data_IF_909519107691
#
_entry.id   IF_909519107691
#
_cell.length_a   1.000
_cell.length_b   1.000
_cell.length_c   1.000
_cell.angle_alpha   90.00
_cell.angle_beta   90.00
_cell.angle_gamma   90.00
#
_symmetry.space_group_name_H-M   'P 1'
#
loop_
_entity.id
_entity.type
_entity.pdbx_description
1 polymer ?
#
# COMPACT_ATOMS: atom_id res chain seq x y z
N UNK A 1 71.43 18.63 -9.11
CA UNK A 1 70.68 19.34 -8.48
C UNK A 1 69.80 18.61 -7.49
N UNK A 2 69.38 18.43 -6.79
CA UNK A 2 68.41 18.12 -5.99
C UNK A 2 67.44 17.01 -5.88
N UNK A 3 67.63 15.89 -5.05
CA UNK A 3 66.73 15.44 -3.74
C UNK A 3 65.02 14.75 -4.36
N UNK A 4 64.81 14.05 -4.40
CA UNK A 4 64.93 12.96 -3.07
C UNK A 4 64.27 11.52 -3.39
N UNK A 5 65.19 10.84 -2.68
CA UNK A 5 65.06 9.06 -1.92
C UNK A 5 63.71 8.49 -2.89
N UNK A 6 64.36 7.37 -3.59
CA UNK A 6 64.37 6.06 -2.60
C UNK A 6 63.31 5.82 -1.72
N UNK A 7 62.64 4.32 -1.60
CA UNK A 7 63.15 3.04 -1.26
C UNK A 7 61.87 2.73 -0.56
N UNK A 8 60.83 1.54 -1.19
CA UNK A 8 61.47 0.07 -1.56
C UNK A 8 60.23 -0.56 -1.51
N UNK A 9 59.70 -1.76 -2.35
CA UNK A 9 60.05 -3.35 -2.30
C UNK A 9 59.16 -3.39 -0.60
N UNK A 10 58.11 -4.24 -1.37
CA UNK A 10 57.68 -5.37 -2.13
C UNK A 10 56.55 -6.13 -2.47
N UNK A 11 56.48 -7.06 -3.26
CA UNK A 11 55.93 -8.28 -3.32
C UNK A 11 54.46 -8.34 -2.38
N UNK A 12 53.33 -8.88 -3.62
CA UNK A 12 52.74 -10.02 -3.74
C UNK A 12 51.89 -11.19 -2.76
N UNK A 13 50.91 -11.36 -3.48
CA UNK A 13 49.89 -12.12 -3.31
C UNK A 13 48.61 -11.97 -2.57
N UNK A 14 47.57 -11.24 -3.48
CA UNK A 14 46.40 -12.03 -2.78
C UNK A 14 46.02 -13.28 -2.21
N UNK A 15 45.77 -13.74 -1.39
CA UNK A 15 44.65 -14.87 -1.03
C UNK A 15 43.41 -14.49 -1.30
N UNK A 16 42.79 -15.14 -1.53
CA UNK A 16 41.12 -15.66 -1.62
C UNK A 16 40.57 -16.43 -0.42
N UNK A 17 39.37 -16.27 -0.07
CA UNK A 17 38.96 -16.91 1.15
C UNK A 17 37.86 -15.90 2.34
N UNK A 18 36.95 -15.43 2.41
CA UNK A 18 36.36 -15.68 3.99
C UNK A 18 34.50 -15.96 3.91
N UNK A 19 34.82 -17.04 4.05
CA UNK A 19 33.77 -17.74 4.50
C UNK A 19 34.40 -18.39 6.42
N UNK A 20 33.34 -17.77 7.81
CA UNK A 20 34.47 -18.81 8.55
C UNK A 20 34.11 -17.89 9.52
N UNK A 21 33.13 -17.84 10.41
CA UNK A 21 32.98 -18.57 12.03
C UNK A 21 33.82 -18.02 13.04
N UNK A 22 33.58 -17.46 13.93
CA UNK A 22 33.82 -16.97 15.59
C UNK A 22 34.80 -15.55 15.69
N UNK A 23 34.51 -14.63 16.16
CA UNK A 23 35.37 -13.93 17.23
C UNK A 23 34.21 -13.67 18.36
N UNK A 24 34.18 -13.89 19.34
CA UNK A 24 33.64 -13.57 20.33
C UNK A 24 35.15 -12.50 21.06
N UNK A 25 34.22 -11.24 21.21
CA UNK A 25 34.94 -10.79 22.70
C UNK A 25 34.54 -8.89 22.76
N UNK A 26 33.51 -8.74 23.49
CA UNK A 26 33.72 -7.72 24.10
C UNK A 26 33.89 -6.21 23.72
N UNK A 27 32.42 -5.89 23.41
CA UNK A 27 32.17 -4.50 23.40
C UNK A 27 30.41 -4.06 23.78
N UNK A 28 30.57 -5.20 25.17
CA UNK A 28 29.14 -4.82 25.22
C UNK A 28 28.83 -3.25 26.26
N UNK A 29 28.22 -2.50 25.38
CA UNK A 29 27.38 -1.25 25.83
C UNK A 29 25.98 -0.81 24.59
N UNK A 30 25.94 -0.92 23.22
CA UNK A 30 25.10 -0.46 22.68
C UNK A 30 24.53 -1.73 22.17
N UNK A 31 24.25 -2.54 22.21
CA UNK A 31 22.72 -3.41 21.72
C UNK A 31 21.78 -2.54 21.94
N UNK A 32 21.42 -1.64 21.17
CA UNK A 32 20.17 -1.26 21.11
C UNK A 32 19.18 -1.94 20.35
N UNK A 33 18.19 -2.33 20.93
CA UNK A 33 17.64 -3.62 20.47
C UNK A 33 17.08 -3.38 18.48
N UNK A 34 18.53 -4.49 18.16
CA UNK A 34 17.63 -4.70 17.00
C UNK A 34 16.42 -5.48 16.45
N UNK A 35 15.77 -4.89 16.04
CA UNK A 35 14.62 -6.06 15.64
C UNK A 35 14.81 -6.70 14.22
N UNK A 36 14.92 -7.73 13.44
CA UNK A 36 14.65 -8.38 12.30
C UNK A 36 13.71 -9.16 12.01
N UNK A 37 12.68 -8.63 11.03
CA UNK A 37 11.63 -9.17 11.08
C UNK A 37 11.65 -10.07 9.16
N UNK A 38 11.18 -11.22 8.44
CA UNK A 38 11.13 -11.30 7.24
C UNK A 38 9.57 -11.38 6.95
N UNK A 39 9.32 -11.58 5.86
CA UNK A 39 7.85 -11.46 5.23
C UNK A 39 8.02 -12.74 3.91
N UNK A 40 7.30 -13.82 4.34
CA UNK A 40 7.27 -15.01 3.23
C UNK A 40 6.36 -14.85 1.74
N UNK A 41 6.18 -15.26 0.69
CA UNK A 41 5.93 -14.98 -0.40
C UNK A 41 4.00 -15.33 -0.27
N UNK A 42 4.12 -16.04 0.61
CA UNK A 42 2.23 -15.61 1.05
C UNK A 42 1.88 -14.44 1.93
N UNK A 43 2.79 -13.91 2.61
CA UNK A 43 2.35 -12.65 3.45
C UNK A 43 2.66 -13.28 4.89
N UNK A 44 3.35 -14.45 5.22
CA UNK A 44 3.52 -14.63 6.53
C UNK A 44 4.71 -13.68 7.21
N UNK A 45 4.37 -12.96 8.70
CA UNK A 45 5.47 -12.62 8.95
C UNK A 45 6.80 -13.68 9.91
N UNK A 46 7.81 -13.32 9.74
CA UNK A 46 8.51 -14.49 10.54
C UNK A 46 10.10 -13.75 11.00
N UNK A 47 9.91 -14.12 12.64
CA UNK A 47 10.98 -12.89 13.51
C UNK A 47 12.33 -13.87 12.98
N UNK A 48 13.54 -13.48 13.07
CA UNK A 48 14.68 -14.01 12.76
C UNK A 48 15.17 -15.08 13.27
N UNK A 49 14.40 -15.64 14.19
CA UNK A 49 14.95 -16.46 15.25
C UNK A 49 13.91 -18.15 14.97
N UNK A 50 13.08 -17.95 13.76
CA UNK A 50 12.28 -18.53 13.69
C UNK A 50 12.57 -18.95 11.96
N UNK A 51 13.49 -18.49 11.55
CA UNK A 51 13.69 -18.77 10.01
C UNK A 51 14.03 -20.40 9.69
N UNK A 52 12.89 -20.28 8.48
CA UNK A 52 12.88 -21.93 8.29
C UNK A 52 13.62 -22.39 6.89
N UNK A 53 14.58 -21.10 6.28
CA UNK A 53 15.06 -21.13 4.99
C UNK A 53 16.05 -20.07 5.44
N UNK A 54 17.50 -20.02 4.71
CA UNK A 54 18.72 -18.85 4.65
C UNK A 54 17.69 -17.66 4.31
N UNK A 55 17.86 -16.51 5.00
CA UNK A 55 17.28 -15.41 4.74
C UNK A 55 17.28 -14.69 3.46
N UNK A 56 18.01 -14.80 2.68
CA UNK A 56 17.92 -14.17 1.22
C UNK A 56 16.64 -14.77 0.64
N UNK A 57 16.09 -15.95 1.12
CA UNK A 57 15.00 -16.89 0.41
C UNK A 57 14.00 -15.97 0.41
N UNK A 58 13.31 -15.25 1.42
CA UNK A 58 12.64 -14.45 1.70
C UNK A 58 12.53 -12.86 0.95
N UNK A 59 11.05 -12.73 0.15
CA UNK A 59 11.09 -11.52 -0.79
C UNK A 59 10.96 -10.62 -0.05
N UNK A 60 10.83 -10.31 1.45
CA UNK A 60 10.98 -8.93 1.84
C UNK A 60 12.06 -9.01 3.73
N UNK A 61 12.77 -8.30 3.95
CA UNK A 61 13.33 -7.95 5.35
C UNK A 61 13.02 -6.46 5.92
N UNK A 62 12.79 -6.80 7.27
CA UNK A 62 12.93 -5.47 7.71
C UNK A 62 13.70 -5.78 9.01
N UNK A 63 14.51 -4.73 9.24
CA UNK A 63 15.30 -4.40 10.07
C UNK A 63 14.91 -2.75 11.07
N UNK A 64 14.39 -2.54 12.29
CA UNK A 64 14.52 -1.77 12.89
C UNK A 64 15.61 -1.58 13.69
N UNK A 65 15.76 -0.08 13.76
CA UNK A 65 16.65 0.00 14.98
C UNK A 65 16.39 1.31 14.90
N UNK A 66 15.45 1.28 16.29
CA UNK A 66 15.29 2.90 16.83
C UNK A 66 14.24 3.40 16.59
N UNK A 67 13.99 4.62 15.77
CA UNK A 67 13.36 5.28 14.68
C UNK A 67 13.60 5.13 13.37
N UNK A 68 14.99 4.16 13.00
CA UNK A 68 14.99 4.16 11.60
C UNK A 68 14.15 2.58 11.08
N UNK A 69 13.87 2.97 9.99
CA UNK A 69 13.32 1.09 9.30
C UNK A 69 14.08 0.90 8.39
N UNK A 70 14.51 0.09 8.08
CA UNK A 70 15.18 -0.39 6.76
C UNK A 70 14.33 -1.56 6.14
N UNK A 71 14.70 -1.46 5.32
CA UNK A 71 13.24 -2.29 4.25
C UNK A 71 14.00 -3.01 3.12
N UNK A 72 14.24 -4.06 3.07
CA UNK A 72 14.55 -4.59 1.57
C UNK A 72 13.75 -5.56 1.01
N UNK A 73 13.14 -5.43 -0.26
CA UNK A 73 12.55 -5.69 -1.27
C UNK A 73 13.13 -6.54 -2.52
N UNK A 74 12.93 -7.84 -2.70
CA UNK A 74 13.63 -9.12 -3.42
C UNK A 74 12.84 -9.08 -4.67
N UNK A 75 13.50 -9.33 -5.91
CA UNK A 75 13.10 -8.89 -7.05
C UNK A 75 11.57 -10.23 -7.02
N UNK A 76 11.29 -11.66 -6.15
CA UNK A 76 10.81 -12.71 -6.08
C UNK A 76 9.43 -11.97 -5.22
N UNK A 77 9.24 -10.78 -4.84
CA UNK A 77 8.02 -10.35 -4.04
C UNK A 77 6.92 -10.81 -4.82
N UNK A 78 5.75 -10.91 -4.11
CA UNK A 78 4.55 -11.02 -4.37
C UNK A 78 3.72 -9.83 -3.76
N UNK A 79 2.39 -10.06 -4.23
CA UNK A 79 1.24 -8.82 -3.98
C UNK A 79 0.85 -9.03 -2.73
N UNK A 80 0.42 -10.46 -2.14
CA UNK A 80 0.27 -10.68 -0.91
C UNK A 80 1.49 -10.19 0.02
N UNK A 81 2.75 -10.41 -0.01
CA UNK A 81 4.10 -9.91 0.94
C UNK A 81 4.40 -8.71 1.00
N UNK A 82 3.78 -7.73 -0.25
CA UNK A 82 4.01 -6.32 -0.12
C UNK A 82 2.78 -5.76 0.76
N UNK A 83 1.67 -6.58 0.96
CA UNK A 83 0.32 -6.10 1.32
C UNK A 83 0.59 -6.16 2.89
N UNK A 84 1.21 -7.12 3.16
CA UNK A 84 1.55 -7.56 4.46
C UNK A 84 2.22 -7.10 4.97
N UNK A 85 3.63 -6.16 4.03
CA UNK A 85 4.35 -5.34 4.51
C UNK A 85 4.11 -4.18 5.11
N UNK A 86 2.90 -3.57 3.93
CA UNK A 86 2.49 -1.76 4.58
C UNK A 86 1.17 -2.06 5.97
N UNK A 87 0.39 -3.35 5.89
CA UNK A 87 0.19 -3.94 6.70
C UNK A 87 0.87 -3.40 8.16
N UNK A 88 2.12 -4.53 8.00
CA UNK A 88 3.10 -4.68 9.18
C UNK A 88 3.75 -2.95 9.66
N UNK A 89 4.33 -2.41 8.81
CA UNK A 89 4.71 -1.05 9.31
C UNK A 89 4.10 0.01 8.86
N UNK A 90 2.83 0.20 8.61
CA UNK A 90 2.10 1.72 8.87
C UNK A 90 1.93 1.67 10.53
N UNK A 91 2.32 0.44 11.44
CA UNK A 91 2.02 1.29 13.07
C UNK A 91 3.25 1.82 13.34
N UNK A 92 4.40 1.74 12.12
CA UNK A 92 5.73 2.73 12.90
C UNK A 92 5.97 3.71 11.73
N UNK A 93 4.73 4.91 11.91
CA UNK A 93 4.57 5.96 11.22
C UNK A 93 5.90 6.85 11.46
N UNK A 94 6.29 6.63 12.79
CA UNK A 94 6.90 8.20 13.41
C UNK A 94 8.50 7.63 13.23
N UNK A 95 9.23 6.48 11.60
CA UNK A 95 10.31 6.22 11.40
C UNK A 95 10.64 6.62 10.38
N UNK A 96 11.80 7.29 10.18
CA UNK A 96 12.01 7.45 8.80
C UNK A 96 12.83 5.58 8.60
N UNK A 97 12.48 5.65 6.67
CA UNK A 97 12.25 4.42 6.30
C UNK A 97 13.69 4.10 5.28
N UNK A 98 14.69 3.83 5.30
CA UNK A 98 14.99 3.04 3.94
C UNK A 98 14.45 2.48 3.26
N UNK A 99 14.21 2.50 2.09
CA UNK A 99 13.91 1.25 1.05
C UNK A 99 15.14 1.07 0.33
N UNK A 100 15.36 -0.24 0.36
CA UNK A 100 16.70 -1.18 -1.16
C UNK A 100 15.23 -1.96 -1.50
N UNK A 101 15.14 -1.46 -3.13
CA UNK A 101 14.31 -2.74 -3.72
C UNK A 101 15.50 -3.08 -5.26
N UNK A 102 14.79 -4.31 -5.20
CA UNK A 102 15.48 -4.95 -6.37
C UNK A 102 14.19 -5.47 -7.32
N UNK A 103 12.98 -5.00 -7.12
CA UNK A 103 11.73 -4.92 -7.82
C UNK A 103 11.53 -3.90 -9.02
N UNK A 104 11.82 -3.87 -10.65
CA UNK A 104 11.48 -3.21 -11.41
C UNK A 104 10.41 -2.38 -11.48
N UNK A 105 11.04 -1.15 -11.82
CA UNK A 105 9.92 0.05 -11.13
C UNK A 105 9.65 0.30 -9.78
N UNK A 106 10.28 0.40 -8.60
CA UNK A 106 10.21 0.61 -7.51
C UNK A 106 11.61 1.11 -6.77
N UNK A 107 12.31 2.36 -6.91
CA UNK A 107 13.71 2.94 -6.90
C UNK A 107 13.64 2.52 -5.32
N UNK A 108 15.24 2.46 -5.27
CA UNK A 108 15.29 2.39 -3.70
C UNK A 108 15.73 4.17 -3.54
N UNK A 109 15.20 4.14 -1.77
CA UNK A 109 15.04 5.79 -1.69
C UNK A 109 15.25 5.98 0.02
N UNK A 110 15.31 7.04 0.67
CA UNK A 110 15.22 7.17 1.80
C UNK A 110 14.05 7.87 1.91
N UNK A 111 12.99 8.22 3.12
CA UNK A 111 11.45 8.26 3.14
C UNK A 111 12.05 9.08 4.14
N UNK A 112 11.73 10.49 4.85
CA UNK A 112 11.85 11.24 5.65
C UNK A 112 9.96 10.83 6.70
N UNK A 113 9.25 11.25 6.00
CA UNK A 113 7.79 11.14 5.99
C UNK A 113 7.56 9.45 4.93
N UNK A 114 6.46 8.87 6.10
CA UNK A 114 6.25 7.21 5.86
C UNK A 114 5.33 7.30 4.76
N UNK A 115 4.14 8.25 4.71
CA UNK A 115 3.72 7.87 3.70
C UNK A 115 4.00 7.98 2.34
N UNK A 116 5.27 8.69 2.20
CA UNK A 116 5.18 8.35 0.78
C UNK A 116 6.11 7.35 0.39
N UNK A 117 6.65 6.36 1.66
CA UNK A 117 7.14 5.08 1.47
C UNK A 117 5.98 3.91 1.15
N UNK A 118 5.33 4.56 1.94
CA UNK A 118 3.55 3.53 1.90
C UNK A 118 3.08 3.86 0.36
N UNK A 119 2.74 4.50 -0.14
CA UNK A 119 2.41 5.38 -1.73
C UNK A 119 3.07 4.12 -2.83
N UNK A 120 4.51 4.94 -2.66
CA UNK A 120 5.33 4.16 -3.46
C UNK A 120 5.57 2.24 -3.21
N UNK A 121 5.45 1.78 -2.09
CA UNK A 121 5.00 0.39 -1.93
C UNK A 121 3.79 0.00 -2.56
N UNK A 122 2.92 0.50 -2.11
CA UNK A 122 1.54 0.46 -2.91
C UNK A 122 1.62 0.35 -4.21
N UNK A 123 1.76 1.64 -4.70
CA UNK A 123 1.55 2.08 -6.65
C UNK A 123 2.55 0.61 -7.14
N UNK A 124 3.31 -0.20 -6.00
CA UNK A 124 4.31 -1.52 -7.02
C UNK A 124 3.36 -2.26 -6.58
N UNK A 125 2.84 -2.74 -5.69
CA UNK A 125 1.77 -3.60 -5.33
C UNK A 125 0.36 -3.76 -6.27
N UNK A 126 0.32 -2.83 -6.72
CA UNK A 126 -0.86 -2.46 -7.75
C UNK A 126 -0.17 -3.03 -8.71
N UNK A 127 0.42 -2.41 -9.58
CA UNK A 127 1.29 -2.50 -10.85
C UNK A 127 1.79 -4.09 -10.74
N UNK A 128 1.94 -4.35 -9.44
CA UNK A 128 2.36 -6.46 -9.72
C UNK A 128 0.80 -7.00 -9.37
N UNK A 129 0.01 -6.62 -8.96
CA UNK A 129 -1.39 -7.14 -9.39
C UNK A 129 -1.94 -6.67 -10.67
N UNK A 130 -2.02 -5.83 -11.00
CA UNK A 130 -2.60 -5.33 -12.86
C UNK A 130 -1.81 -6.33 -14.07
N UNK A 131 -0.34 -6.24 -13.31
CA UNK A 131 0.46 -6.98 -14.62
C UNK A 131 0.29 -8.53 -14.64
N UNK A 132 -0.35 -8.84 -13.43
CA UNK A 132 -0.47 -10.56 -13.47
C UNK A 132 -2.15 -11.00 -14.28
N UNK A 133 -2.87 -10.08 -14.27
CA UNK A 133 -4.46 -9.66 -14.72
C UNK A 133 -4.77 -9.48 -16.68
N UNK A 134 -3.69 -9.41 -17.25
CA UNK A 134 -3.57 -9.29 -18.55
C UNK A 134 -4.78 -8.55 -18.79
N UNK A 135 -4.43 -7.36 -18.66
CA UNK A 135 -5.07 -5.79 -18.90
C UNK A 135 -6.88 -5.71 -18.66
N UNK A 136 -6.54 -6.42 -17.27
CA UNK A 136 -8.02 -6.33 -16.84
C UNK A 136 -7.89 -4.76 -16.46
N UNK A 137 -7.05 -4.05 -15.71
CA UNK A 137 -6.93 -3.28 -15.11
C UNK A 137 -6.00 -2.61 -15.03
N UNK A 138 -5.68 -1.11 -15.40
CA UNK A 138 -4.56 0.02 -16.04
C UNK A 138 -4.46 1.14 -14.77
N UNK A 139 -4.41 1.11 -13.66
CA UNK A 139 -4.45 2.55 -13.06
C UNK A 139 -3.37 3.02 -12.39
N UNK A 140 -3.37 4.14 -11.90
CA UNK A 140 -2.62 4.94 -11.33
C UNK A 140 -2.85 5.38 -9.77
N UNK A 141 -2.51 5.10 -8.70
CA UNK A 141 -2.85 5.95 -7.37
C UNK A 141 -1.73 6.89 -7.16
N UNK A 142 -2.02 8.25 -6.37
CA UNK A 142 -1.41 9.51 -6.51
C UNK A 142 -2.33 9.98 -4.62
N UNK A 143 -1.44 11.03 -4.05
CA UNK A 143 -1.85 11.33 -2.82
C UNK A 143 -3.27 12.95 -3.88
N UNK A 144 -4.40 12.48 -2.82
CA UNK A 144 -5.45 13.87 -3.25
C UNK A 144 -4.58 15.24 -3.48
N UNK A 145 -4.15 15.82 -4.31
CA UNK A 145 -3.99 17.32 -4.57
C UNK A 145 -5.46 18.36 -5.06
N UNK A 146 -5.34 19.38 -4.01
CA UNK A 146 -6.63 20.15 -4.59
C UNK A 146 -6.45 21.02 -5.53
N UNK A 147 -5.62 20.81 -6.31
CA UNK A 147 -5.40 21.25 -7.66
C UNK A 147 -5.29 20.41 -8.92
N UNK A 148 -6.60 19.91 -9.08
CA UNK A 148 -6.35 19.03 -10.19
C UNK A 148 -7.46 19.94 -11.17
N UNK A 149 -6.81 20.43 -12.30
CA UNK A 149 -7.58 21.67 -13.31
C UNK A 149 -9.09 20.80 -13.83
N UNK A 150 -9.24 19.69 -13.62
CA UNK A 150 -10.69 18.84 -13.90
C UNK A 150 -11.76 19.22 -12.59
N UNK A 151 -11.46 19.82 -11.36
CA UNK A 151 -12.31 19.86 -10.62
C UNK A 151 -13.60 20.37 -10.94
N UNK A 152 -13.63 21.01 -11.99
CA UNK A 152 -14.97 20.91 -12.68
C UNK A 152 -15.82 19.91 -13.44
N UNK A 153 -15.40 18.78 -13.47
CA UNK A 153 -15.53 17.50 -14.01
C UNK A 153 -15.72 16.45 -13.46
N UNK A 154 -15.57 16.14 -12.00
CA UNK A 154 -15.61 15.39 -11.54
C UNK A 154 -17.14 15.62 -10.51
N UNK A 155 -17.47 14.61 -10.38
CA UNK A 155 -18.77 14.62 -9.48
C UNK A 155 -19.15 15.03 -8.28
N UNK A 156 -20.26 15.26 -8.04
CA UNK A 156 -20.71 15.90 -6.96
C UNK A 156 -20.08 15.73 -5.36
N UNK A 157 -20.32 14.32 -5.61
CA UNK A 157 -19.59 13.53 -3.99
C UNK A 157 -18.30 13.56 -3.68
N UNK A 158 -17.42 13.71 -5.10
CA UNK A 158 -16.16 13.53 -5.01
C UNK A 158 -15.62 14.89 -4.53
N UNK A 159 -15.92 15.77 -5.55
CA UNK A 159 -15.56 17.53 -4.70
C UNK A 159 -16.18 17.61 -3.45
N UNK A 160 -17.28 17.34 -3.17
CA UNK A 160 -17.85 17.58 -1.22
C UNK A 160 -16.62 16.77 -1.01
N UNK A 161 -16.48 15.46 -0.85
CA UNK A 161 -15.76 14.70 0.39
C UNK A 161 -14.47 15.31 0.88
N UNK A 162 -13.73 15.41 -0.18
CA UNK A 162 -12.56 15.62 -0.43
C UNK A 162 -12.38 17.28 0.12
N UNK A 163 -13.64 17.89 0.29
CA UNK A 163 -13.24 19.70 0.89
C UNK A 163 -13.72 18.88 2.31
N UNK A 164 -13.93 17.45 2.99
CA UNK A 164 -13.82 17.23 4.42
C UNK A 164 -12.55 17.00 4.77
N UNK A 165 -12.08 17.39 6.08
CA UNK A 165 -10.71 17.52 6.69
C UNK A 165 -11.24 16.12 7.78
N UNK A 166 -10.94 15.10 7.71
CA UNK A 166 -11.64 14.27 8.67
C UNK A 166 -10.87 12.82 8.44
N UNK A 167 -10.01 12.73 8.11
CA UNK A 167 -9.00 12.01 8.48
C UNK A 167 -7.99 11.21 9.14
N UNK A 168 -7.78 12.73 10.13
CA UNK A 168 -7.54 13.15 11.44
C UNK A 168 -8.20 13.01 13.01
N UNK A 169 -9.60 12.66 12.66
CA UNK A 169 -10.49 12.51 13.04
C UNK A 169 -10.58 11.29 13.73
N UNK A 170 -11.52 11.17 15.53
CA UNK A 170 -11.46 10.08 15.18
C UNK A 170 -12.95 9.52 14.60
N UNK A 171 -13.62 8.09 14.23
CA UNK A 171 -14.41 7.54 13.61
C UNK A 171 -15.90 8.04 13.95
N UNK A 172 -15.91 8.34 15.20
CA UNK A 172 -17.29 8.79 15.63
C UNK A 172 -17.47 10.33 14.88
N UNK A 173 -16.60 10.91 15.22
CA UNK A 173 -16.55 12.80 14.48
C UNK A 173 -16.55 12.52 13.67
N UNK A 174 -16.11 12.03 12.02
CA UNK A 174 -15.91 11.89 11.08
C UNK A 174 -16.99 11.36 10.20
N UNK A 175 -18.02 10.35 11.25
CA UNK A 175 -19.03 9.92 10.30
C UNK A 175 -19.78 11.03 10.77
N UNK A 176 -20.16 11.84 11.62
CA UNK A 176 -21.11 12.66 12.10
C UNK A 176 -21.24 13.98 11.39
N UNK A 177 -20.10 14.19 10.77
CA UNK A 177 -19.71 15.05 9.27
C UNK A 177 -20.19 14.81 8.23
N UNK A 178 -20.36 13.42 7.53
CA UNK A 178 -20.76 12.91 6.43
C UNK A 178 -22.06 13.37 6.32
N UNK A 179 -22.94 14.27 5.62
CA UNK A 179 -24.06 14.64 5.25
C UNK A 179 -24.36 13.03 4.23
N UNK A 180 -25.53 13.04 4.35
CA UNK A 180 -26.41 11.55 4.24
C UNK A 180 -26.22 11.87 2.08
N UNK A 181 -26.80 12.98 1.98
CA UNK A 181 -26.82 13.45 0.37
C UNK A 181 -25.18 13.57 -0.39
N UNK A 182 -24.38 13.87 0.21
CA UNK A 182 -23.02 13.36 0.03
C UNK A 182 -22.43 12.30 -0.08
N UNK A 183 -22.78 11.39 0.25
CA UNK A 183 -22.12 9.83 0.71
C UNK A 183 -23.43 8.81 0.13
N UNK A 184 -24.47 9.18 -0.90
CA UNK A 184 -25.68 8.50 -1.30
C UNK A 184 -24.65 7.49 -2.59
N UNK A 185 -23.79 7.95 -3.18
CA UNK A 185 -22.67 7.17 -4.42
C UNK A 185 -21.38 6.89 -3.49
N UNK A 186 -21.34 7.10 -2.37
CA UNK A 186 -20.22 6.38 -1.59
C UNK A 186 -19.96 4.71 -0.89
N UNK A 187 -19.10 4.12 -1.57
CA UNK A 187 -19.10 2.32 -0.39
C UNK A 187 -18.30 2.95 0.64
N UNK A 188 -18.67 2.32 1.61
CA UNK A 188 -18.14 2.63 3.04
C UNK A 188 -17.68 1.28 3.72
N UNK A 189 -16.25 0.76 4.21
CA UNK A 189 -15.92 -0.50 4.23
C UNK A 189 -14.88 0.12 5.72
N UNK A 190 -14.93 -0.80 6.34
CA UNK A 190 -14.21 -1.00 7.57
C UNK A 190 -12.99 -2.17 7.76
N UNK A 191 -12.40 -1.96 8.70
CA UNK A 191 -10.97 -2.21 8.66
C UNK A 191 -11.16 -3.75 9.52
N UNK A 192 -10.80 -4.81 8.68
CA UNK A 192 -11.14 -6.33 9.86
C UNK A 192 -9.62 -6.41 10.73
N UNK A 193 -10.18 -7.32 11.96
CA UNK A 193 -9.30 -7.93 12.65
C UNK A 193 -8.13 -8.72 11.94
N UNK A 194 -8.48 -9.18 10.36
CA UNK A 194 -7.65 -9.80 9.75
C UNK A 194 -6.80 -9.42 9.01
N UNK A 195 -7.00 -8.01 8.90
CA UNK A 195 -6.58 -7.02 7.97
C UNK A 195 -7.05 -6.97 6.74
N UNK A 196 -8.37 -6.97 6.35
CA UNK A 196 -9.08 -6.76 4.77
C UNK A 196 -10.05 -5.36 4.99
N UNK A 197 -10.44 -5.13 4.13
CA UNK A 197 -11.60 -4.15 4.00
C UNK A 197 -12.51 -4.49 4.10
N UNK A 198 -13.48 -4.84 4.64
CA UNK A 198 -15.07 -5.19 4.81
C UNK A 198 -16.20 -3.71 4.44
N UNK A 199 -16.92 -4.74 3.23
CA UNK A 199 -17.53 -3.93 3.08
C UNK A 199 -19.06 -3.32 3.70
N UNK A 200 -19.22 -2.17 3.99
CA UNK A 200 -20.37 -1.81 4.94
C UNK A 200 -21.92 -1.65 4.19
N UNK A 201 -21.39 -0.77 2.88
CA UNK A 201 -22.42 0.17 2.27
C UNK A 201 -21.96 0.39 1.02
N UNK A 202 -23.33 -0.12 0.00
CA UNK A 202 -22.97 0.23 -1.35
C UNK A 202 -23.39 0.99 -1.66
N UNK A 203 -23.06 2.16 -2.75
CA UNK A 203 -23.62 3.12 -3.78
C UNK A 203 -24.75 2.97 -4.10
N UNK A 204 -25.95 3.70 -3.75
CA UNK A 204 -27.16 3.87 -4.12
C UNK A 204 -27.21 3.90 -5.88
N UNK A 205 -26.94 4.44 -6.53
CA UNK A 205 -26.42 4.08 -7.71
C UNK A 205 -25.36 3.65 -8.82
N UNK A 206 -24.84 2.35 -8.20
CA UNK A 206 -23.87 1.94 -8.73
C UNK A 206 -24.28 0.89 -9.53
N UNK A 207 -23.26 0.43 -10.63
CA UNK A 207 -23.89 -0.18 -11.98
C UNK A 207 -22.66 -1.47 -11.90
N UNK A 208 -22.00 -1.71 -10.92
CA UNK A 208 -21.19 -2.63 -10.96
C UNK A 208 -20.65 -3.24 -9.70
N UNK A 209 -20.11 -4.21 -9.25
CA UNK A 209 -20.74 -5.32 -10.31
C UNK A 209 -22.46 -5.25 -9.98
N UNK A 210 -23.01 -6.12 -10.64
CA UNK A 210 -24.22 -6.11 -11.03
C UNK A 210 -25.33 -7.00 -9.99
N UNK A 211 -25.98 -6.12 -8.77
CA UNK A 211 -26.65 -7.14 -8.16
C UNK A 211 -27.90 -7.58 -8.47
N UNK A 212 -28.25 -8.56 -8.80
CA UNK A 212 -29.91 -9.27 -8.76
C UNK A 212 -30.59 -8.47 -7.53
N UNK A 213 -31.94 -8.07 -8.55
CA UNK A 213 -33.00 -7.32 -7.18
C UNK A 213 -33.38 -7.89 -6.35
N UNK A 214 -33.85 -9.20 -6.60
CA UNK A 214 -34.15 -10.57 -5.71
C UNK A 214 -32.93 -11.08 -4.96
N UNK A 215 -31.39 -10.49 -4.73
CA UNK A 215 -30.43 -10.78 -4.08
C UNK A 215 -30.87 -10.66 -2.41
N UNK A 216 -31.00 -11.53 -1.39
CA UNK A 216 -30.90 -11.55 -0.27
C UNK A 216 -30.03 -10.56 0.57
N UNK A 217 -28.49 -11.03 0.08
CA UNK A 217 -28.06 -10.18 0.35
C UNK A 217 -26.78 -9.58 -0.47
N UNK A 218 -27.14 -8.65 -0.69
CA UNK A 218 -26.08 -7.41 -1.56
C UNK A 218 -24.87 -7.50 -1.70
N UNK A 219 -24.32 -7.37 -0.24
CA UNK A 219 -23.19 -7.05 -0.17
C UNK A 219 -22.10 -8.44 -0.06
N UNK A 220 -22.75 -9.64 -0.03
CA UNK A 220 -22.50 -10.71 -0.34
C UNK A 220 -21.94 -11.12 -1.58
N UNK A 221 -23.02 -10.59 -2.16
CA UNK A 221 -23.05 -11.00 -4.32
C UNK A 221 -21.71 -9.76 -4.65
N UNK A 222 -21.55 -8.78 -3.92
CA UNK A 222 -20.52 -7.81 -4.78
C UNK A 222 -19.32 -7.97 -4.27
N UNK A 223 -18.98 -8.73 -3.21
CA UNK A 223 -17.85 -9.27 -2.92
C UNK A 223 -17.70 -10.74 -3.84
N UNK A 224 -18.13 -11.03 -4.50
CA UNK A 224 -18.03 -12.40 -5.19
C UNK A 224 -17.15 -12.80 -5.92
N UNK A 225 -16.95 -11.39 -6.74
CA UNK A 225 -15.76 -11.59 -7.73
C UNK A 225 -14.42 -11.01 -7.15
N UNK A 226 -13.58 -12.48 -6.52
CA UNK A 226 -12.58 -11.89 -6.04
C UNK A 226 -11.29 -11.26 -6.20
N UNK A 227 -11.19 -11.19 -8.23
CA UNK A 227 -10.55 -10.77 -8.65
C UNK A 227 -10.52 -8.97 -8.59
N UNK A 228 -11.78 -8.64 -8.53
CA UNK A 228 -12.45 -6.87 -8.48
C UNK A 228 -12.23 -6.67 -7.29
N UNK A 229 -12.35 -7.10 -6.25
CA UNK A 229 -11.98 -7.27 -4.68
C UNK A 229 -11.25 -7.03 -4.40
N UNK A 230 -10.28 -7.67 -4.76
CA UNK A 230 -8.60 -7.68 -4.95
C UNK A 230 -8.07 -6.67 -5.17
N UNK A 231 -8.77 -6.48 -6.39
CA UNK A 231 -8.15 -4.74 -6.92
C UNK A 231 -8.47 -3.71 -5.91
N UNK A 232 -9.26 -4.19 -5.32
CA UNK A 232 -10.60 -2.78 -4.95
C UNK A 232 -9.70 -2.86 -3.30
N UNK A 233 -9.08 -3.96 -2.72
CA UNK A 233 -7.93 -3.79 -1.65
C UNK A 233 -7.04 -2.93 -1.50
N UNK A 234 -6.37 -3.41 -2.60
CA UNK A 234 -4.81 -2.45 -2.73
C UNK A 234 -4.59 -1.06 -2.31
N UNK A 235 -5.89 -0.27 -3.49
CA UNK A 235 -5.20 1.10 -2.67
C UNK A 235 -6.29 1.39 -1.58
N UNK A 236 -7.48 0.62 -1.36
CA UNK A 236 -7.69 1.20 -0.21
C UNK A 236 -6.30 0.91 1.32
N UNK A 237 -5.91 -0.09 1.19
CA UNK A 237 -4.32 -0.53 2.29
C UNK A 237 -3.53 0.54 2.15
N UNK A 238 -3.49 1.08 1.16
CA UNK A 238 -2.48 2.11 1.03
C UNK A 238 -3.50 3.48 1.63
N UNK A 239 -4.37 3.66 1.24
CA UNK A 239 -4.91 4.64 2.21
C UNK A 239 -5.22 4.90 3.60
N UNK A 240 -5.36 3.68 3.67
CA UNK A 240 -5.19 3.84 5.91
C UNK A 240 -3.91 3.70 6.01
N UNK A 241 -2.75 2.98 5.62
CA UNK A 241 -1.53 3.09 5.82
C UNK A 241 -0.85 4.45 5.75
N UNK A 242 -1.35 5.40 4.55
CA UNK A 242 -0.93 6.75 4.39
C UNK A 242 -1.41 7.62 5.27
N UNK A 243 -3.06 7.22 5.70
CA UNK A 243 -3.97 8.42 6.74
C UNK A 243 -4.32 9.57 5.58
N UNK A 244 -3.71 9.80 4.33
CA UNK A 244 -4.40 10.55 4.13
C UNK A 244 -5.02 10.07 2.42
N UNK A 245 -6.48 10.88 1.93
CA UNK A 245 -6.65 11.31 0.91
C UNK A 245 -6.15 10.69 -0.41
N UNK A 246 -6.36 9.77 -1.53
CA UNK A 246 -6.15 9.22 -2.27
C UNK A 246 -7.21 9.87 -3.74
N UNK A 247 -6.35 9.16 -4.15
CA UNK A 247 -6.93 9.64 -6.03
C UNK A 247 -6.32 8.36 -6.76
N UNK A 248 -7.13 7.27 -7.05
CA UNK A 248 -6.95 6.62 -8.21
C UNK A 248 -7.84 6.64 -9.63
N UNK A 249 -6.67 6.69 -10.41
CA UNK A 249 -7.26 6.99 -11.85
C UNK A 249 -6.77 6.29 -12.96
N UNK A 250 -7.29 5.61 -14.07
CA UNK A 250 -7.33 4.82 -14.91
C UNK A 250 -8.37 4.52 -15.86
N UNK A 251 -7.64 2.89 -15.95
CA UNK A 251 -8.81 2.58 -16.67
C UNK A 251 -9.21 1.11 -16.56
N UNK A 252 -10.31 0.57 -16.60
CA UNK A 252 -11.14 -0.71 -15.94
C UNK A 252 -11.44 -1.33 -16.78
N UNK A 253 -11.13 -3.09 -17.43
CA UNK A 253 -12.38 -3.84 -17.64
C UNK A 253 -13.69 -4.39 -17.16
N UNK A 254 -14.53 -4.20 -16.85
CA UNK A 254 -15.66 -4.38 -16.46
C UNK A 254 -16.74 -5.53 -17.26
N UNK A 255 -16.98 -7.11 -16.37
CA UNK A 255 -17.65 -8.03 -17.04
C UNK A 255 -18.97 -7.72 -17.05
N UNK A 256 -19.28 -8.41 -18.12
CA UNK A 256 -20.63 -8.06 -18.42
C UNK A 256 -21.44 -6.50 -18.77
N UNK A 257 -20.23 -5.65 -19.24
CA UNK A 257 -20.83 -4.34 -19.68
C UNK A 257 -20.89 -4.58 -21.41
N UNK A 258 -22.07 -3.98 -21.97
CA UNK A 258 -22.19 -3.84 -23.52
C UNK A 258 -21.19 -3.63 -24.41
N UNK A 259 -20.33 -2.57 -23.74
CA UNK A 259 -19.17 -2.15 -24.30
C UNK A 259 -18.03 -3.02 -23.94
N UNK A 260 -17.32 -3.74 -24.72
CA UNK A 260 -16.24 -5.03 -24.33
C UNK A 260 -15.10 -4.01 -24.58
N UNK A 261 -14.70 -3.49 -23.55
CA UNK A 261 -13.69 -2.33 -23.77
C UNK A 261 -12.96 -1.87 -22.56
N UNK A 262 -11.81 -1.11 -22.59
CA UNK A 262 -11.23 -0.39 -21.04
C UNK A 262 -12.10 0.90 -20.93
N UNK A 263 -12.67 1.07 -19.51
CA UNK A 263 -13.47 2.04 -19.63
C UNK A 263 -12.52 3.38 -18.44
N UNK A 264 -12.51 4.65 -18.70
CA UNK A 264 -11.68 5.47 -17.69
C UNK A 264 -12.60 5.86 -16.62
N UNK A 265 -12.09 5.83 -15.50
CA UNK A 265 -12.67 5.64 -14.57
C UNK A 265 -11.85 6.83 -13.37
N UNK A 266 -12.31 7.14 -12.70
CA UNK A 266 -11.48 8.30 -11.19
C UNK A 266 -12.21 7.67 -9.85
N UNK A 267 -11.11 7.44 -9.10
CA UNK A 267 -12.23 6.66 -7.99
C UNK A 267 -11.32 7.86 -6.62
N UNK A 268 -12.16 8.22 -5.60
CA UNK A 268 -11.74 8.85 -4.42
C UNK A 268 -11.33 7.86 -3.50
N UNK A 269 -10.73 8.00 -2.98
CA UNK A 269 -10.20 7.03 -1.70
C UNK A 269 -10.21 8.11 -0.45
N UNK A 270 -10.77 8.23 0.91
CA UNK A 270 -10.90 8.84 1.74
C UNK A 270 -10.94 7.80 2.93
N UNK A 271 -9.82 7.78 3.70
CA UNK A 271 -9.29 7.37 4.60
C UNK A 271 -10.31 7.85 6.00
N UNK A 272 -10.47 7.47 7.02
CA UNK A 272 -11.03 7.85 8.47
C UNK A 272 -9.78 6.72 9.57
N UNK A 273 -8.53 7.11 9.63
CA UNK A 273 -7.18 6.76 10.30
C UNK A 273 -6.34 7.06 11.03
N UNK A 274 -7.46 8.11 11.60
CA UNK A 274 -6.34 8.88 13.09
C UNK A 274 -5.31 8.02 13.87
N UNK A 275 -4.38 8.48 13.87
CA UNK A 275 -3.29 7.80 14.69
C UNK A 275 -3.47 7.19 16.28
N UNK A 276 -5.07 8.54 16.80
CA UNK A 276 -5.47 8.22 17.98
C UNK A 276 -5.92 6.70 18.02
N UNK A 277 -6.57 6.36 17.12
CA UNK A 277 -7.24 5.16 16.59
C UNK A 277 -6.55 3.93 16.37
N UNK A 278 -7.81 2.67 16.69
CA UNK A 278 -7.35 1.66 17.05
C UNK A 278 -7.90 0.76 15.27
N UNK A 279 -6.34 0.15 14.74
CA UNK A 279 -7.50 -0.46 13.44
C UNK A 279 -7.97 -1.07 12.95
N UNK A 280 -9.03 -1.76 13.93
CA UNK A 280 -10.24 -2.39 14.16
C UNK A 280 -11.51 -1.40 13.74
N UNK A 281 -10.91 0.10 14.08
CA UNK A 281 -12.20 1.37 13.65
C UNK A 281 -11.85 1.88 12.43
N UNK A 282 -10.72 1.68 12.29
CA UNK A 282 -10.70 2.35 10.92
C UNK A 282 -11.42 2.00 10.00
N UNK A 283 -11.49 3.18 9.15
CA UNK A 283 -13.25 3.21 7.83
C UNK A 283 -12.13 4.17 6.40
N UNK A 284 -13.13 3.53 5.32
CA UNK A 284 -12.73 3.66 4.06
C UNK A 284 -13.84 4.55 3.19
N UNK A 285 -13.63 5.50 2.95
CA UNK A 285 -15.25 5.94 2.44
C UNK A 285 -14.41 6.27 0.64
N UNK A 286 -15.14 5.10 -0.55
CA UNK A 286 -14.81 5.58 -1.55
C UNK A 286 -16.03 5.64 -2.54
N UNK A 287 -15.41 6.63 -3.50
CA UNK A 287 -16.10 6.87 -4.68
C UNK A 287 -15.57 6.99 -5.88
N UNK A 288 -16.65 5.51 -6.53
CA UNK A 288 -15.68 5.39 -8.20
C UNK A 288 -16.83 5.43 -9.44
N UNK A 289 -16.14 6.13 -10.26
CA UNK A 289 -17.14 7.08 -11.22
C UNK A 289 -16.48 6.52 -12.22
N UNK A 290 -16.65 5.93 -13.55
CA UNK A 290 -16.37 5.88 -14.83
C UNK A 290 -17.08 7.23 -15.80
N UNK A 291 -15.85 7.63 -16.56
CA UNK A 291 -16.49 9.45 -16.89
C UNK A 291 -17.14 8.93 -17.74
N UNK A 292 -16.55 8.23 -19.15
CA UNK A 292 -17.32 8.66 -20.07
C UNK A 292 -19.05 7.59 -19.82
N UNK A 293 -19.33 6.87 -19.23
CA UNK A 293 -20.48 6.18 -18.89
C UNK A 293 -21.30 6.72 -18.24
N UNK A 294 -20.84 7.48 -17.04
CA UNK A 294 -21.14 8.86 -16.34
C UNK A 294 -21.81 7.60 -15.25
N UNK A 295 -21.20 7.10 -14.55
CA UNK A 295 -22.02 5.93 -13.72
C UNK A 295 -21.07 5.35 -12.97
N UNK A 296 -21.60 5.40 -11.27
CA UNK A 296 -21.03 4.70 -10.24
C UNK A 296 -20.92 2.78 -10.21
N UNK A 297 -19.36 2.82 -9.48
CA UNK A 297 -19.06 1.68 -9.50
C UNK A 297 -18.50 1.63 -8.23
N UNK A 298 -18.81 0.08 -7.71
CA UNK A 298 -17.66 -0.26 -6.09
C UNK A 298 -16.36 0.29 -6.14
#
# INVERSE_FOLDING_TARGET
>A
MQFVQKIMAAQSALPALFFGADALSETGLENWMRLTIYIDKNGQIISANKLRMPARNYPVCIEKQNRKLRIFISKKITTDALLALINHIRILKDSSMELVSELPGLDSDIFEEANYCFLRLGQACLALFEAARKGKFLSHVDFWEEATDDADQLPFEITNLTRLKIAHLDTPTALAQLLQNETANAAFYHFTADHHLALMKLPENMVHPPIPEEATDPLKVANAEETYLGWLQIPGHIAIATAQPLHQFGHIQLGGWPDTGMHPFIKLLLPIASEFERPKNYRLITVTYLIHQKAYIL
#
